data_IF_809926774997
#
_entry.id   IF_809926774997
#
_cell.length_a   1.000
_cell.length_b   1.000
_cell.length_c   1.000
_cell.angle_alpha   90.00
_cell.angle_beta   90.00
_cell.angle_gamma   90.00
#
_symmetry.space_group_name_H-M   'P 1'
#
loop_
_entity.id
_entity.type
_entity.pdbx_description
1 polymer ?
#
# COMPACT_ATOMS: atom_id res chain seq x y z
N UNK A 1 -4.63 -2.31 -20.66
CA UNK A 1 -5.29 -2.38 -19.66
C UNK A 1 -4.38 -2.55 -18.29
N UNK A 2 -4.33 -1.60 -17.16
CA UNK A 2 -3.27 -1.93 -16.35
C UNK A 2 -4.01 -2.88 -15.18
N UNK A 3 -2.57 -3.69 -14.52
CA UNK A 3 -2.71 -4.47 -13.71
C UNK A 3 -2.90 -4.02 -12.49
N UNK A 4 -3.75 -4.04 -11.63
CA UNK A 4 -4.03 -3.66 -10.01
C UNK A 4 -4.14 -5.08 -9.57
N UNK A 5 -3.53 -5.42 -8.21
CA UNK A 5 -3.02 -6.38 -7.39
C UNK A 5 -3.64 -5.30 -5.84
N UNK A 6 -4.55 -6.62 -5.12
CA UNK A 6 -4.77 -6.24 -4.10
C UNK A 6 -4.57 -7.02 -2.65
N UNK A 7 -3.68 -6.58 -1.82
CA UNK A 7 -3.06 -7.69 -0.53
C UNK A 7 -4.80 -6.76 0.28
N UNK A 8 -6.21 -8.17 0.32
CA UNK A 8 -6.65 -7.99 1.44
C UNK A 8 -6.68 -8.72 2.15
N UNK A 9 -6.67 -7.98 3.95
CA UNK A 9 -6.80 -8.99 5.59
C UNK A 9 -6.94 -7.82 6.37
N UNK A 10 -7.35 -8.41 7.29
CA UNK A 10 -7.75 -8.06 8.91
C UNK A 10 -6.18 -7.10 9.07
N UNK A 11 -6.49 -6.29 10.78
CA UNK A 11 -5.04 -5.82 11.07
C UNK A 11 -4.16 -6.97 11.79
N UNK A 12 -2.72 -6.74 11.64
CA UNK A 12 -2.11 -7.43 12.07
C UNK A 12 -1.94 -9.21 11.48
N UNK A 13 -2.91 -9.05 10.28
CA UNK A 13 -3.17 -10.57 9.48
C UNK A 13 -1.32 -10.97 9.01
N UNK A 14 -0.54 -10.23 9.15
CA UNK A 14 0.64 -9.98 8.09
C UNK A 14 0.79 -9.71 6.65
N UNK A 15 -0.42 -8.68 6.07
CA UNK A 15 0.04 -7.90 4.77
C UNK A 15 1.16 -7.35 4.73
N UNK A 16 1.65 -6.46 5.45
CA UNK A 16 2.82 -5.92 5.16
C UNK A 16 3.96 -6.84 5.03
N UNK A 17 4.06 -7.70 6.02
CA UNK A 17 5.38 -8.98 5.37
C UNK A 17 5.04 -9.69 4.45
N UNK A 18 3.94 -10.27 4.17
CA UNK A 18 3.53 -10.63 2.46
C UNK A 18 3.91 -9.71 1.46
N UNK A 19 3.78 -8.11 1.63
CA UNK A 19 3.91 -7.44 0.71
C UNK A 19 5.53 -7.00 0.35
N UNK A 20 6.62 -7.02 1.53
CA UNK A 20 7.46 -6.55 1.22
C UNK A 20 8.25 -7.72 1.00
N UNK A 21 7.88 -9.25 1.11
CA UNK A 21 8.06 -10.46 0.28
C UNK A 21 8.52 -10.35 -0.94
N UNK A 22 7.33 -10.32 -1.55
CA UNK A 22 6.43 -9.88 -2.76
C UNK A 22 7.25 -8.98 -3.55
N UNK A 23 7.93 -7.78 -2.67
CA UNK A 23 8.41 -6.50 -3.65
C UNK A 23 10.12 -6.96 -3.63
N UNK A 24 10.75 -8.03 -2.32
CA UNK A 24 11.49 -8.11 -2.54
C UNK A 24 12.12 -9.55 -3.50
N UNK A 25 11.13 -10.00 -3.53
CA UNK A 25 11.53 -10.92 -4.93
C UNK A 25 11.08 -10.27 -6.56
N UNK A 26 10.65 -9.24 -6.74
CA UNK A 26 10.37 -8.74 -8.03
C UNK A 26 11.69 -7.64 -7.95
N UNK A 27 12.69 -7.00 -7.18
CA UNK A 27 13.81 -6.33 -6.89
C UNK A 27 15.09 -7.41 -7.63
N UNK A 28 14.72 -8.37 -6.48
CA UNK A 28 15.95 -10.01 -6.90
C UNK A 28 15.89 -10.23 -8.23
N UNK A 29 14.92 -9.95 -9.02
CA UNK A 29 14.33 -10.19 -10.56
C UNK A 29 14.58 -9.70 -11.51
N UNK A 30 14.86 -7.89 -10.86
CA UNK A 30 15.27 -7.10 -12.22
C UNK A 30 14.41 -6.15 -11.80
N UNK A 31 13.27 -6.34 -11.48
CA UNK A 31 12.07 -5.04 -11.60
C UNK A 31 11.99 -3.94 -10.85
N UNK A 32 12.07 -2.81 -11.34
CA UNK A 32 12.02 -1.53 -10.37
C UNK A 32 10.57 -1.61 -9.57
N UNK A 33 10.80 -1.48 -8.66
CA UNK A 33 9.72 -0.80 -7.66
C UNK A 33 9.75 0.03 -7.12
N UNK A 34 8.88 1.06 -6.99
CA UNK A 34 8.31 2.83 -6.55
C UNK A 34 6.92 2.70 -5.42
N UNK A 35 7.09 3.33 -4.67
CA UNK A 35 5.87 3.81 -3.10
C UNK A 35 6.67 3.59 -1.98
N UNK A 36 5.62 2.94 -1.20
CA UNK A 36 6.10 2.83 0.16
C UNK A 36 5.04 1.94 0.53
N UNK A 37 6.06 1.46 1.75
CA UNK A 37 5.20 0.16 2.72
C UNK A 37 4.80 0.89 3.78
N UNK A 38 3.77 0.49 4.93
CA UNK A 38 3.66 0.87 6.35
C UNK A 38 4.54 -0.49 7.20
N UNK A 39 5.22 0.39 8.38
CA UNK A 39 5.48 -0.25 9.55
C UNK A 39 5.33 -0.12 10.33
N UNK A 40 5.43 -0.86 11.73
CA UNK A 40 4.54 -0.76 13.12
C UNK A 40 5.30 -0.89 14.51
N UNK A 41 5.95 0.31 14.67
CA UNK A 41 6.22 0.42 15.74
C UNK A 41 5.81 -0.42 16.78
N UNK A 42 6.00 -1.08 17.55
CA UNK A 42 4.76 -1.81 18.56
C UNK A 42 5.37 -1.35 19.97
N UNK A 43 6.75 -1.05 20.63
CA UNK A 43 7.02 -0.18 21.36
C UNK A 43 6.62 1.07 21.74
N UNK A 44 6.18 1.87 20.35
CA UNK A 44 5.47 3.49 20.44
C UNK A 44 4.25 3.21 20.44
N UNK A 45 3.75 2.45 19.51
CA UNK A 45 2.26 1.80 18.77
C UNK A 45 2.44 3.05 18.13
N UNK A 46 3.46 2.95 17.08
CA UNK A 46 3.40 4.16 15.90
C UNK A 46 3.53 3.72 14.61
N UNK A 47 2.81 3.86 14.16
CA UNK A 47 2.87 3.85 12.30
C UNK A 47 3.89 4.75 11.51
N UNK A 48 4.56 4.19 11.26
CA UNK A 48 5.85 4.99 9.83
C UNK A 48 5.48 4.53 8.38
N UNK A 49 6.24 5.08 7.51
CA UNK A 49 5.91 5.03 6.00
C UNK A 49 7.00 4.46 5.74
N UNK A 50 7.68 4.18 4.69
CA UNK A 50 9.27 3.46 4.28
C UNK A 50 9.17 3.29 2.87
N UNK A 51 9.55 4.69 2.44
CA UNK A 51 9.96 4.29 0.96
C UNK A 51 11.02 3.35 0.48
N UNK A 52 10.35 2.30 -1.15
CA UNK A 52 10.95 1.50 -1.14
C UNK A 52 12.47 1.42 -1.80
N UNK A 53 12.52 2.44 -2.79
CA UNK A 53 13.68 3.12 -3.51
C UNK A 53 14.50 3.55 -2.61
N UNK A 54 14.25 4.90 -1.48
CA UNK A 54 15.53 5.47 -0.68
C UNK A 54 15.87 4.51 0.25
N UNK A 55 14.67 3.71 0.93
CA UNK A 55 14.69 3.03 2.34
C UNK A 55 14.19 4.08 3.18
N UNK A 56 14.09 5.12 2.80
CA UNK A 56 14.07 6.18 4.38
C UNK A 56 12.52 5.69 4.71
N UNK A 57 12.73 5.89 6.06
CA UNK A 57 11.27 6.09 7.01
C UNK A 57 11.11 7.40 7.88
N UNK A 58 9.94 7.43 7.64
CA UNK A 58 8.75 8.82 8.19
C UNK A 58 8.00 8.67 9.29
N UNK A 59 7.84 9.09 10.12
CA UNK A 59 6.93 8.61 11.02
C UNK A 59 4.91 9.13 10.18
N UNK A 60 4.35 8.45 10.09
CA UNK A 60 3.05 9.24 10.12
C UNK A 60 2.27 8.72 11.15
N UNK A 61 1.81 7.73 12.19
CA UNK A 61 1.21 8.18 12.96
C UNK A 61 1.12 7.22 14.58
N UNK A 62 0.97 7.93 15.54
CA UNK A 62 1.12 7.72 16.49
C UNK A 62 -0.22 7.10 17.29
N UNK A 63 -0.52 6.05 18.22
CA UNK A 63 -1.61 6.23 18.88
C UNK A 63 -1.65 6.73 20.14
N UNK A 64 -2.45 7.81 20.10
CA UNK A 64 -3.07 8.54 21.66
C UNK A 64 -4.37 8.30 22.35
N UNK A 65 -4.95 7.31 21.76
CA UNK A 65 -5.92 7.62 22.59
C UNK A 65 -6.70 5.99 22.17
N UNK A 66 -7.73 5.36 22.94
CA UNK A 66 -8.24 4.01 22.74
C UNK A 66 -9.17 4.05 21.20
N UNK A 67 -10.04 3.20 20.78
CA UNK A 67 -10.55 3.05 19.45
C UNK A 67 -12.16 3.62 20.16
N UNK A 68 -12.02 3.86 21.13
CA UNK A 68 -13.68 4.59 21.85
C UNK A 68 -13.36 6.29 21.17
N UNK A 69 -12.55 6.05 20.79
CA UNK A 69 -12.27 8.19 20.94
C UNK A 69 -11.77 8.15 19.10
N UNK A 70 -12.58 7.04 18.49
CA UNK A 70 -12.55 7.20 16.32
C UNK A 70 -13.16 8.51 16.40
N UNK A 71 -12.51 9.08 15.54
CA UNK A 71 -11.28 9.08 14.36
C UNK A 71 -9.88 9.80 15.24
N UNK A 72 -10.27 10.03 16.68
CA UNK A 72 -9.26 10.99 16.96
C UNK A 72 -8.28 10.06 17.96
N UNK A 73 -8.23 8.79 17.57
CA UNK A 73 -7.37 7.97 18.64
C UNK A 73 -6.08 7.71 18.01
N UNK A 74 -5.66 8.97 16.96
CA UNK A 74 -4.47 8.84 15.91
C UNK A 74 -4.06 10.62 16.33
N UNK A 75 -2.62 10.91 16.42
CA UNK A 75 -2.28 11.60 16.25
C UNK A 75 -1.10 11.49 15.01
N UNK A 76 -1.13 12.49 13.78
CA UNK A 76 -0.87 12.08 12.68
C UNK A 76 0.66 13.10 12.70
N UNK A 77 1.72 12.74 12.16
CA UNK A 77 2.88 13.85 11.53
C UNK A 77 2.92 13.97 10.23
N UNK A 78 2.74 15.41 9.71
CA UNK A 78 2.36 15.98 8.35
C UNK A 78 3.53 15.40 7.56
N UNK A 79 4.74 15.09 7.78
CA UNK A 79 5.92 14.94 7.11
C UNK A 79 5.60 13.54 6.78
N UNK A 80 5.10 12.44 7.26
CA UNK A 80 4.94 11.03 7.01
C UNK A 80 3.50 11.08 5.91
N UNK A 81 2.57 11.85 6.05
CA UNK A 81 1.72 12.40 4.79
C UNK A 81 2.29 12.63 4.01
N UNK A 82 3.16 13.93 4.13
CA UNK A 82 3.84 14.68 2.93
C UNK A 82 4.60 13.89 1.77
N UNK A 83 5.90 13.44 2.60
CA UNK A 83 6.24 11.78 1.85
C UNK A 83 5.16 10.63 1.26
N UNK A 84 4.63 9.97 1.77
CA UNK A 84 4.00 9.58 1.26
C UNK A 84 3.22 10.03 -0.41
N UNK A 85 2.62 11.06 0.12
CA UNK A 85 1.92 12.27 -1.55
C UNK A 85 3.02 11.88 -2.16
N UNK A 86 4.67 12.54 -1.96
CA UNK A 86 5.76 12.79 -3.24
C UNK A 86 5.79 11.35 -3.72
N UNK A 87 6.00 10.47 -2.80
CA UNK A 87 6.58 8.70 -3.13
C UNK A 87 4.98 8.84 -4.58
N UNK A 88 4.29 9.01 -4.19
CA UNK A 88 2.77 8.55 -5.47
C UNK A 88 3.13 9.27 -6.32
N UNK A 89 3.15 10.54 -6.40
CA UNK A 89 3.41 11.78 -7.47
C UNK A 89 4.60 11.30 -8.41
N UNK A 90 6.07 11.02 -7.50
CA UNK A 90 6.93 10.64 -7.89
C UNK A 90 7.01 8.83 -9.24
N UNK A 91 6.14 8.10 -8.70
CA UNK A 91 5.56 6.86 -9.70
C UNK A 91 4.82 7.49 -11.13
N UNK A 92 4.90 8.80 -11.57
CA UNK A 92 3.75 9.42 -12.82
C UNK A 92 5.22 10.12 -13.33
N UNK A 93 6.56 10.59 -12.45
CA UNK A 93 7.75 10.35 -13.11
C UNK A 93 8.38 9.95 -13.83
N UNK A 94 8.57 8.69 -12.51
CA UNK A 94 9.59 7.55 -13.05
C UNK A 94 9.40 6.70 -13.52
N UNK A 95 7.66 6.19 -13.58
CA UNK A 95 7.32 4.95 -14.35
C UNK A 95 8.13 3.48 -14.08
N UNK A 96 8.01 2.91 -12.50
CA UNK A 96 8.03 2.12 -11.98
C UNK A 96 7.79 0.61 -13.15
N UNK A 97 7.75 -0.77 -12.95
CA UNK A 97 7.21 -1.69 -12.99
C UNK A 97 6.21 -2.10 -12.48
N UNK A 98 6.33 -1.67 -11.43
CA UNK A 98 4.89 -1.48 -10.68
C UNK A 98 5.08 -0.45 -9.29
N UNK A 99 4.02 -0.32 -9.02
CA UNK A 99 3.92 0.57 -7.53
C UNK A 99 3.82 0.16 -6.54
N UNK A 100 3.78 0.19 -5.74
CA UNK A 100 3.47 -0.05 -3.96
C UNK A 100 3.12 0.89 -3.30
N UNK A 101 1.24 0.82 -2.76
CA UNK A 101 0.85 1.61 -1.16
C UNK A 101 0.39 0.84 -0.72
N UNK A 102 0.88 0.92 1.05
CA UNK A 102 0.66 0.44 2.22
C UNK A 102 0.36 1.09 3.00
N UNK A 103 -1.01 1.72 3.75
CA UNK A 103 -2.41 1.02 3.31
C UNK A 103 -3.58 2.00 2.65
N UNK A 104 -3.85 1.33 1.78
CA UNK A 104 -5.65 3.03 1.36
C UNK A 104 -6.74 2.35 2.08
N UNK A 105 -7.19 2.94 3.11
CA UNK A 105 -8.09 2.82 4.00
C UNK A 105 -9.19 4.10 4.12
N UNK A 106 -9.82 3.62 5.26
CA UNK A 106 -10.62 4.52 5.61
C UNK A 106 -10.50 6.35 5.91
N UNK A 107 -9.17 7.00 5.93
CA UNK A 107 -8.88 8.29 5.31
C UNK A 107 -8.97 8.62 4.01
N UNK A 108 -8.33 7.62 3.72
CA UNK A 108 -8.68 7.33 2.02
C UNK A 108 -10.40 7.73 1.86
N UNK A 109 -10.81 6.50 1.99
CA UNK A 109 -12.08 6.34 1.68
C UNK A 109 -12.78 8.11 1.94
N UNK A 110 -12.73 8.54 2.53
CA UNK A 110 -13.14 9.71 3.19
C UNK A 110 -12.10 11.31 2.44
N UNK A 111 -11.19 10.76 1.62
CA UNK A 111 -10.57 12.02 0.51
C UNK A 111 -9.53 12.59 1.71
N UNK A 112 -8.96 12.05 2.82
CA UNK A 112 -7.93 12.26 3.60
C UNK A 112 -6.52 11.74 3.01
N UNK A 113 -5.28 12.34 3.97
CA UNK A 113 -4.03 11.69 3.79
C UNK A 113 -3.72 11.48 2.49
N UNK A 114 -3.59 10.22 1.23
CA UNK A 114 -3.30 10.28 0.31
C UNK A 114 -4.59 9.98 -1.04
N UNK A 115 -5.53 10.16 -0.39
CA UNK A 115 -6.79 9.87 -1.42
C UNK A 115 -6.89 10.30 -2.96
N UNK A 116 -6.16 11.61 -2.93
CA UNK A 116 -6.09 12.63 -3.89
C UNK A 116 -5.02 11.90 -4.70
N UNK A 117 -3.90 11.40 -4.44
CA UNK A 117 -2.54 11.20 -5.00
C UNK A 117 -2.89 9.95 -5.64
N UNK A 118 -3.04 8.96 -4.76
CA UNK A 118 -3.90 7.68 -4.91
C UNK A 118 -5.47 7.76 -5.95
N UNK A 119 -5.83 8.42 -5.98
CA UNK A 119 -6.69 8.29 -7.36
C UNK A 119 -5.88 8.88 -8.81
N UNK A 120 -4.76 10.31 -8.59
CA UNK A 120 -4.26 9.97 -9.80
C UNK A 120 -3.34 9.03 -10.11
N UNK A 121 -2.70 8.16 -9.24
CA UNK A 121 -2.31 7.17 -9.26
C UNK A 121 -2.81 5.94 -9.73
N UNK A 122 -4.27 5.85 -9.53
CA UNK A 122 -5.17 5.04 -10.58
C UNK A 122 -5.63 5.42 -11.83
N UNK A 123 -5.58 7.06 -12.17
CA UNK A 123 -5.65 7.45 -13.67
C UNK A 123 -4.30 7.46 -14.20
N UNK A 124 -3.70 6.67 -13.61
CA UNK A 124 -2.09 6.57 -14.45
C UNK A 124 -2.05 5.09 -14.99
N UNK A 125 -0.98 5.37 -15.95
CA UNK A 125 -0.89 3.50 -16.74
C UNK A 125 0.10 2.57 -15.39
N UNK A 126 0.46 2.98 -14.41
CA UNK A 126 1.64 2.74 -13.96
C UNK A 126 0.54 1.20 -13.46
N UNK A 127 1.50 -0.20 -13.02
CA UNK A 127 0.43 -1.04 -12.69
C UNK A 127 1.18 -0.97 -11.11
N UNK A 128 0.15 -1.37 -10.33
CA UNK A 128 0.22 -1.06 -8.45
C UNK A 128 0.10 -2.50 -8.02
N UNK A 129 0.07 -2.35 -6.56
CA UNK A 129 -0.18 -3.46 -5.88
C UNK A 129 -0.37 -2.29 -4.68
N UNK A 130 -1.53 -2.24 -3.64
CA UNK A 130 -2.05 -1.90 -2.66
C UNK A 130 -2.83 -3.07 -1.38
N UNK A 131 -2.28 -2.64 -0.35
CA UNK A 131 -2.91 -3.54 0.82
C UNK A 131 -4.38 -2.41 0.95
N UNK A 132 -5.40 -3.00 1.59
CA UNK A 132 -6.58 -2.62 2.24
C UNK A 132 -7.10 -3.42 3.35
N UNK A 133 -7.64 -3.31 3.74
CA UNK A 133 -8.36 -3.59 5.18
C UNK A 133 -9.71 -4.63 4.45
N UNK A 134 -9.48 -5.91 5.08
CA UNK A 134 -10.69 -6.74 4.75
C UNK A 134 -12.45 -6.27 4.40
N UNK A 135 -12.72 -6.02 5.48
CA UNK A 135 -14.04 -5.07 5.62
C UNK A 135 -14.34 -3.47 5.02
N UNK A 136 -12.68 -2.92 4.21
CA UNK A 136 -13.23 -2.34 3.72
C UNK A 136 -12.66 -2.49 2.21
N UNK A 137 -12.32 -3.34 1.55
CA UNK A 137 -12.19 -3.90 0.42
C UNK A 137 -13.23 -3.22 -0.56
N UNK A 138 -14.31 -3.46 -0.65
CA UNK A 138 -15.57 -3.66 -1.17
C UNK A 138 -15.54 -2.24 -1.40
N UNK A 139 -15.07 -0.90 -0.65
CA UNK A 139 -15.58 0.11 -0.24
C UNK A 139 -14.69 0.70 -0.80
N UNK A 140 -13.33 0.43 -1.18
CA UNK A 140 -12.45 1.14 -1.64
C UNK A 140 -12.82 0.51 -3.28
N UNK A 141 -13.12 -0.60 -3.55
CA UNK A 141 -12.96 -0.59 -4.69
C UNK A 141 -14.05 -0.21 -5.64
N UNK A 142 -15.11 0.00 -4.65
CA UNK A 142 -16.87 0.82 -5.27
C UNK A 142 -16.15 2.12 -5.36
N UNK A 143 -15.81 2.53 -4.94
CA UNK A 143 -15.29 3.72 -4.49
C UNK A 143 -14.50 4.61 -5.73
N UNK A 144 -13.44 3.98 -5.91
CA UNK A 144 -12.78 3.98 -7.18
C UNK A 144 -12.71 3.24 -8.42
N UNK A 145 -13.93 2.37 -8.55
CA UNK A 145 -14.39 1.39 -9.50
C UNK A 145 -13.25 0.58 -10.04
N UNK A 146 -12.28 0.05 -9.36
CA UNK A 146 -11.41 -0.90 -9.28
C UNK A 146 -11.63 -2.40 -9.80
N UNK A 147 -11.03 -2.53 -11.14
CA UNK A 147 -11.43 -4.00 -11.71
C UNK A 147 -10.08 -5.07 -11.14
N UNK A 148 -9.97 -5.55 -10.15
CA UNK A 148 -8.46 -6.37 -9.77
C UNK A 148 -8.17 -7.36 -10.59
N UNK A 149 -7.02 -7.09 -10.70
CA UNK A 149 -6.52 -8.48 -11.93
C UNK A 149 -6.40 -9.75 -10.74
N UNK A 150 -6.07 -9.49 -9.43
CA UNK A 150 -6.36 -10.10 -8.67
C UNK A 150 -5.89 -9.62 -7.07
N UNK A 151 -6.98 -10.53 -6.15
CA UNK A 151 -6.86 -10.24 -4.91
C UNK A 151 -6.28 -11.07 -4.15
N UNK A 152 -5.04 -10.53 -3.70
CA UNK A 152 -4.37 -12.19 -2.16
C UNK A 152 -4.83 -11.46 -1.01
N UNK A 153 -5.71 -12.87 -0.45
CA UNK A 153 -6.20 -12.73 0.95
C UNK A 153 -5.15 -13.44 1.93
N UNK A 154 -5.77 -13.42 3.26
CA UNK A 154 -4.70 -14.25 4.01
C UNK A 154 -4.66 -15.69 3.82
N UNK A 155 -4.89 -16.27 3.02
CA UNK A 155 -5.14 -17.41 2.68
C UNK A 155 -3.63 -18.07 2.06
N UNK A 156 -3.47 -16.57 1.18
CA UNK A 156 -1.92 -16.64 0.03
C UNK A 156 -1.06 -16.04 0.74
N UNK A 157 -1.20 -15.83 2.16
CA UNK A 157 0.29 -14.52 2.83
C UNK A 157 1.38 -16.00 3.17
N UNK A 158 1.00 -17.28 3.47
CA UNK A 158 2.13 -18.09 3.24
C UNK A 158 3.10 -18.83 2.10
N UNK A 159 2.65 -17.88 0.78
CA UNK A 159 2.98 -18.01 -0.06
C UNK A 159 3.79 -17.08 -0.70
N UNK A 160 4.24 -15.74 -0.49
CA UNK A 160 4.61 -14.87 -1.74
C UNK A 160 5.33 -14.90 -2.79
N UNK A 161 5.66 -16.39 -3.03
CA UNK A 161 6.52 -16.47 -4.27
C UNK A 161 5.35 -17.10 -5.23
N UNK A 162 4.31 -17.94 -4.94
CA UNK A 162 3.61 -17.47 -5.66
C UNK A 162 2.88 -16.35 -6.36
N UNK A 163 2.44 -15.59 -5.15
CA UNK A 163 1.92 -14.15 -5.78
C UNK A 163 2.69 -13.29 -6.56
N UNK A 164 4.40 -13.66 -6.19
CA UNK A 164 5.49 -13.25 -7.47
C UNK A 164 5.25 -13.84 -8.86
N UNK A 165 5.31 -14.84 -8.87
CA UNK A 165 5.25 -15.45 -10.27
C UNK A 165 3.92 -14.88 -10.98
N UNK A 166 2.59 -14.50 -10.55
CA UNK A 166 1.35 -14.44 -10.86
C UNK A 166 1.60 -12.58 -11.54
N UNK A 167 2.08 -11.82 -10.33
CA UNK A 167 2.56 -11.13 -10.68
C UNK A 167 3.40 -10.75 -11.68
N UNK A 168 5.00 -11.06 -11.56
CA UNK A 168 5.70 -11.14 -13.16
C UNK A 168 5.43 -11.55 -13.99
N UNK A 169 4.14 -12.45 -13.99
CA UNK A 169 3.53 -12.79 -15.24
C UNK A 169 2.79 -11.73 -15.88
N UNK A 170 1.66 -11.28 -15.38
CA UNK A 170 0.92 -10.33 -15.90
C UNK A 170 1.68 -9.11 -16.15
N UNK A 171 2.91 -9.03 -15.69
CA UNK A 171 4.08 -7.68 -15.83
C UNK A 171 4.63 -7.73 -17.19
N UNK A 172 4.67 -8.37 -17.94
CA UNK A 172 5.11 -9.08 -19.23
C UNK A 172 3.92 -9.51 -20.54
N UNK A 173 2.77 -8.92 -20.25
CA UNK A 173 1.45 -9.46 -21.24
C UNK A 173 1.58 -7.66 -21.27
#
# INVERSE_FOLDING_TARGET
MKSIFIVSGEKESGKTTFLINILSLLQMNGFVVGGFVALHDIELDCYQIKDVKTNETTPLMQRVASFEKRPHHFKFFPKGVEMGNDCIKGLMMHYPDIAVVDEIGGYELRGKLWSSSFTQLLESSVPLIFSVKDRLLDKVVAKWGIEPSHIFNSADFCDPYNAFKLIKRSLRE
#
